data_IF_755454636943
#
_entry.id   IF_755454636943
#
_cell.length_a   1.000
_cell.length_b   1.000
_cell.length_c   1.000
_cell.angle_alpha   90.00
_cell.angle_beta   90.00
_cell.angle_gamma   90.00
#
_symmetry.space_group_name_H-M   'P 1'
#
loop_
_entity.id
_entity.type
_entity.pdbx_description
1 polymer ?
#
# COMPACT_ATOMS: atom_id res chain seq x y z
N UNK A 1 56.92 -1.35 -62.34
CA UNK A 1 56.96 -0.72 -61.19
C UNK A 1 56.44 1.01 -60.68
N UNK A 2 55.86 0.40 -60.04
CA UNK A 2 54.86 1.16 -59.06
C UNK A 2 53.98 0.85 -58.27
N UNK A 3 54.21 0.95 -56.86
CA UNK A 3 52.96 0.25 -56.09
C UNK A 3 52.73 1.48 -55.19
N UNK A 4 51.77 1.52 -54.05
CA UNK A 4 51.79 2.88 -53.36
C UNK A 4 51.71 2.41 -52.02
N UNK A 5 52.47 2.96 -51.26
CA UNK A 5 52.59 2.85 -49.66
C UNK A 5 50.91 2.43 -49.17
N UNK A 6 51.18 1.43 -48.40
CA UNK A 6 50.43 1.10 -47.19
C UNK A 6 50.78 2.10 -45.70
N UNK A 7 49.71 2.88 -45.68
CA UNK A 7 49.56 3.98 -44.53
C UNK A 7 49.43 2.96 -43.57
N UNK A 8 50.09 2.92 -42.35
CA UNK A 8 49.10 1.77 -40.82
C UNK A 8 48.28 2.87 -40.69
N UNK A 9 47.21 2.21 -40.52
CA UNK A 9 46.01 2.81 -38.96
C UNK A 9 45.91 1.86 -38.29
N UNK A 10 47.78 1.93 -37.26
CA UNK A 10 47.25 1.13 -36.01
C UNK A 10 47.60 1.95 -34.51
N UNK A 11 47.69 3.21 -35.01
CA UNK A 11 47.94 3.94 -33.09
C UNK A 11 47.23 4.73 -32.87
N UNK A 12 46.14 4.19 -32.51
CA UNK A 12 45.24 4.87 -31.47
C UNK A 12 44.33 3.72 -30.90
N UNK A 13 45.02 2.25 -30.50
CA UNK A 13 44.46 1.83 -29.07
C UNK A 13 45.42 2.15 -27.84
N UNK A 14 44.90 3.82 -27.38
CA UNK A 14 45.87 3.68 -26.36
C UNK A 14 44.62 3.27 -24.85
N UNK A 15 45.09 2.27 -24.32
CA UNK A 15 44.90 1.96 -23.43
C UNK A 15 43.42 2.66 -22.24
N UNK A 16 42.11 2.28 -23.00
CA UNK A 16 41.11 2.13 -22.44
C UNK A 16 41.05 1.07 -21.06
N UNK A 17 41.69 1.09 -20.03
CA UNK A 17 41.36 0.26 -18.61
C UNK A 17 39.87 0.15 -18.83
N UNK A 18 39.57 -1.21 -18.81
CA UNK A 18 37.51 -1.78 -19.40
C UNK A 18 37.31 -1.29 -17.84
N UNK A 19 36.79 0.18 -17.71
CA UNK A 19 35.92 0.70 -17.32
C UNK A 19 34.38 -0.42 -16.58
N UNK A 20 34.13 -1.26 -16.00
CA UNK A 20 32.75 -1.92 -15.99
C UNK A 20 32.34 -1.32 -15.33
N UNK A 21 30.98 -1.51 -15.47
CA UNK A 21 29.47 -0.60 -14.92
C UNK A 21 29.60 -1.08 -13.55
N UNK A 22 29.59 -0.51 -12.52
CA UNK A 22 29.58 -0.54 -10.76
C UNK A 22 27.76 -0.52 -10.54
N UNK A 23 27.04 -0.88 -10.71
CA UNK A 23 25.61 -1.13 -10.10
C UNK A 23 25.36 -1.59 -8.62
N UNK A 24 25.37 -0.76 -7.59
CA UNK A 24 25.17 -1.15 -6.19
C UNK A 24 23.59 -0.39 -5.88
N UNK A 25 23.18 -1.61 -5.27
CA UNK A 25 22.00 -1.48 -3.98
C UNK A 25 21.96 -1.18 -2.99
N UNK A 26 21.48 -0.30 -2.31
CA UNK A 26 21.72 0.34 -0.62
C UNK A 26 20.08 0.17 0.22
N UNK A 27 19.67 -0.86 1.21
CA UNK A 27 20.16 -2.13 1.88
C UNK A 27 19.59 -3.48 0.45
N UNK A 28 20.79 -4.24 0.21
CA UNK A 28 20.28 -5.20 -0.63
C UNK A 28 19.14 -6.25 0.08
N UNK A 29 18.82 -6.10 0.97
CA UNK A 29 17.55 -6.94 1.65
C UNK A 29 17.40 -5.85 2.46
N UNK A 30 16.27 -5.43 2.22
CA UNK A 30 15.03 -4.63 3.38
C UNK A 30 13.50 -4.80 3.70
N UNK A 31 12.97 -3.97 3.95
CA UNK A 31 11.53 -3.57 4.60
C UNK A 31 10.84 -2.99 3.31
N UNK A 32 10.16 -3.22 2.55
CA UNK A 32 9.30 -2.96 1.33
C UNK A 32 8.83 -1.40 1.66
N UNK A 33 8.93 -1.09 2.70
CA UNK A 33 8.67 -0.02 3.06
C UNK A 33 10.05 1.47 3.65
N UNK A 34 11.06 0.84 3.46
CA UNK A 34 12.82 1.45 3.73
C UNK A 34 12.84 1.79 1.97
N UNK A 35 13.52 3.22 2.48
CA UNK A 35 14.52 3.66 1.18
C UNK A 35 15.17 2.88 0.39
N UNK A 36 15.40 2.64 -0.72
CA UNK A 36 16.98 2.22 -1.27
C UNK A 36 17.47 3.12 -1.93
N UNK A 37 19.07 3.09 -2.15
CA UNK A 37 20.51 3.97 -2.57
C UNK A 37 20.74 3.00 -4.00
N UNK A 38 20.42 3.67 -5.27
CA UNK A 38 20.44 3.42 -6.12
C UNK A 38 21.79 3.74 -7.17
N UNK A 39 22.97 3.23 -6.89
CA UNK A 39 24.05 4.17 -7.57
C UNK A 39 25.08 3.29 -8.50
N UNK A 40 24.94 3.76 -10.09
CA UNK A 40 25.77 3.05 -11.05
C UNK A 40 27.17 3.85 -10.79
N UNK A 41 28.68 3.89 -10.82
CA UNK A 41 29.64 3.74 -11.23
C UNK A 41 30.52 3.13 -12.19
N UNK A 42 32.03 4.22 -12.84
CA UNK A 42 32.39 3.52 -13.58
C UNK A 42 32.35 3.49 -14.87
N UNK A 43 31.35 5.15 -15.18
CA UNK A 43 30.79 4.65 -16.33
C UNK A 43 31.43 6.08 -16.89
N UNK A 44 31.74 5.66 -18.97
CA UNK A 44 32.13 6.76 -19.16
C UNK A 44 31.57 8.11 -18.93
N UNK A 45 32.12 9.32 -18.74
CA UNK A 45 31.70 10.71 -18.36
C UNK A 45 30.32 10.90 -19.29
N UNK A 46 29.56 11.78 -19.04
CA UNK A 46 28.22 11.36 -20.28
C UNK A 46 27.62 10.98 -20.61
N UNK A 47 27.52 9.47 -20.56
CA UNK A 47 26.88 8.13 -21.07
C UNK A 47 25.66 8.41 -20.89
N UNK A 48 24.80 8.49 -21.50
CA UNK A 48 23.09 7.93 -21.71
C UNK A 48 23.23 6.56 -21.07
N UNK A 49 21.92 6.04 -20.22
CA UNK A 49 21.60 5.16 -19.50
C UNK A 49 20.56 5.06 -18.77
N UNK A 50 20.19 3.66 -19.32
CA UNK A 50 18.61 3.35 -18.50
C UNK A 50 18.76 2.18 -17.18
N UNK A 51 18.05 2.90 -16.26
CA UNK A 51 18.26 1.84 -14.90
C UNK A 51 16.79 1.53 -15.04
N UNK A 52 16.44 0.16 -15.22
CA UNK A 52 15.29 -0.73 -15.14
C UNK A 52 15.35 -1.71 -14.15
N UNK A 53 14.33 -1.62 -13.27
CA UNK A 53 13.76 -2.28 -12.73
C UNK A 53 12.96 -3.37 -12.85
N UNK A 54 12.95 -5.05 -12.81
CA UNK A 54 11.93 -5.97 -13.33
C UNK A 54 11.56 -6.65 -12.10
N UNK A 55 10.46 -7.25 -11.42
CA UNK A 55 9.72 -8.03 -10.91
C UNK A 55 9.19 -8.71 -11.30
N UNK A 56 9.05 -10.06 -10.77
CA UNK A 56 8.19 -11.62 -11.23
C UNK A 56 6.96 -11.20 -9.99
N UNK A 57 5.80 -11.13 -10.22
CA UNK A 57 4.65 -11.19 -9.20
C UNK A 57 4.19 -12.72 -8.97
N UNK A 58 3.58 -12.63 -7.98
CA UNK A 58 3.48 -13.87 -7.29
C UNK A 58 1.92 -14.63 -8.03
N UNK A 59 1.22 -13.64 -8.69
CA UNK A 59 0.39 -14.01 -9.87
C UNK A 59 0.72 -14.20 -10.95
N UNK A 60 1.45 -14.22 -11.14
CA UNK A 60 3.19 -14.93 -12.61
C UNK A 60 2.92 -13.73 -13.55
N UNK A 61 2.66 -12.44 -13.21
CA UNK A 61 2.70 -11.37 -13.91
C UNK A 61 4.28 -10.57 -13.61
N UNK A 62 4.61 -9.73 -14.88
CA UNK A 62 6.02 -9.26 -14.81
C UNK A 62 5.39 -7.87 -14.67
N UNK A 63 6.68 -7.02 -13.93
CA UNK A 63 6.23 -5.31 -13.55
C UNK A 63 7.76 -4.82 -13.66
N UNK A 64 7.61 -4.09 -14.16
CA UNK A 64 8.48 -3.00 -14.88
C UNK A 64 8.67 -1.58 -14.49
N UNK A 65 9.35 -0.76 -13.92
CA UNK A 65 10.00 0.49 -13.71
C UNK A 65 10.74 0.78 -14.74
N UNK A 66 11.25 1.97 -14.85
CA UNK A 66 12.79 2.49 -15.42
C UNK A 66 12.81 3.98 -15.49
N UNK A 67 13.83 4.90 -15.40
CA UNK A 67 14.19 5.92 -15.85
C UNK A 67 15.57 5.74 -16.38
N UNK A 68 15.65 7.11 -17.41
CA UNK A 68 16.90 7.39 -18.15
C UNK A 68 17.65 8.70 -17.18
N UNK A 69 19.01 8.46 -17.56
CA UNK A 69 20.14 9.24 -16.63
C UNK A 69 21.18 9.30 -17.66
N UNK A 70 21.89 10.52 -17.54
CA UNK A 70 23.07 10.19 -18.15
C UNK A 70 24.12 10.23 -16.77
N UNK A 71 25.06 10.27 -16.86
CA UNK A 71 26.38 9.87 -15.96
C UNK A 71 27.09 11.26 -15.98
N UNK A 72 27.42 11.73 -14.71
CA UNK A 72 28.32 12.64 -14.62
C UNK A 72 29.65 12.91 -15.14
N UNK A 73 30.59 14.02 -14.74
CA UNK A 73 32.08 14.20 -15.41
C UNK A 73 33.06 12.69 -14.60
N UNK A 74 32.36 12.07 -13.16
CA UNK A 74 32.79 11.15 -13.02
C UNK A 74 32.50 9.75 -13.02
N UNK A 75 31.85 9.91 -14.39
CA UNK A 75 30.95 8.22 -14.66
C UNK A 75 30.04 7.77 -13.70
N UNK A 76 29.25 8.81 -12.96
CA UNK A 76 28.48 8.36 -11.54
C UNK A 76 27.06 8.79 -12.17
N UNK A 77 26.06 7.90 -11.78
CA UNK A 77 24.61 7.97 -11.64
C UNK A 77 23.93 7.27 -10.35
N UNK A 78 23.43 8.59 -9.47
CA UNK A 78 22.79 8.18 -8.26
C UNK A 78 21.33 8.76 -8.58
N UNK A 79 20.57 7.58 -8.15
CA UNK A 79 19.39 8.34 -8.71
C UNK A 79 18.43 8.71 -7.31
N UNK A 80 18.84 8.77 -6.60
CA UNK A 80 18.26 9.62 -5.57
C UNK A 80 18.76 11.52 -5.43
N UNK A 81 19.57 11.66 -6.32
CA UNK A 81 19.98 13.28 -6.80
C UNK A 81 19.92 13.49 -8.37
N UNK A 82 19.94 12.36 -8.90
CA UNK A 82 20.57 12.68 -10.66
C UNK A 82 19.01 12.48 -11.58
N UNK A 83 18.17 13.54 -11.94
CA UNK A 83 16.59 13.65 -12.28
C UNK A 83 16.91 12.53 -13.35
N UNK A 84 15.83 11.77 -13.23
CA UNK A 84 15.56 10.96 -14.88
C UNK A 84 14.67 12.03 -15.62
N UNK A 85 15.59 11.92 -16.48
CA UNK A 85 15.10 12.52 -18.23
C UNK A 85 13.63 11.96 -18.74
N UNK A 86 12.98 10.65 -18.33
CA UNK A 86 12.38 10.19 -19.12
C UNK A 86 12.19 8.85 -18.60
N UNK A 87 11.09 8.28 -19.02
CA UNK A 87 10.66 6.85 -18.41
C UNK A 87 9.14 6.06 -17.83
N UNK A 88 8.85 5.34 -17.02
CA UNK A 88 8.45 5.60 -16.17
C UNK A 88 7.96 6.78 -15.07
N UNK A 89 8.62 7.23 -14.74
CA UNK A 89 9.01 8.46 -13.49
C UNK A 89 10.06 9.56 -14.32
N UNK A 90 9.82 10.76 -14.07
CA UNK A 90 10.93 12.13 -14.64
C UNK A 90 11.29 12.70 -12.78
N UNK A 91 12.08 13.27 -12.74
CA UNK A 91 13.05 14.12 -11.76
C UNK A 91 14.15 13.11 -10.98
N UNK A 92 14.04 13.74 -9.70
CA UNK A 92 14.67 13.02 -8.41
C UNK A 92 14.16 12.36 -7.42
N UNK A 93 13.78 10.94 -7.91
CA UNK A 93 12.51 10.38 -7.32
C UNK A 93 13.80 9.09 -6.40
N UNK A 94 14.25 8.70 -5.93
CA UNK A 94 14.86 7.96 -4.82
C UNK A 94 14.56 6.43 -4.84
N UNK A 95 13.23 6.31 -5.08
CA UNK A 95 12.17 5.55 -4.93
C UNK A 95 11.31 5.30 -6.26
N UNK A 96 11.67 5.64 -7.52
CA UNK A 96 11.27 5.70 -8.73
C UNK A 96 10.68 4.18 -9.36
N UNK A 97 11.65 3.94 -9.44
CA UNK A 97 12.31 2.05 -9.88
C UNK A 97 10.91 1.37 -9.14
N UNK A 98 10.70 1.59 -7.98
CA UNK A 98 9.66 0.91 -7.59
C UNK A 98 7.95 1.65 -7.07
N UNK A 99 8.06 2.44 -6.74
CA UNK A 99 6.53 3.08 -6.97
C UNK A 99 5.81 3.12 -8.76
N UNK A 100 7.05 3.60 -9.57
CA UNK A 100 6.38 4.08 -10.98
C UNK A 100 6.29 2.58 -11.57
N UNK A 101 6.28 1.36 -11.02
CA UNK A 101 5.93 -0.36 -11.83
C UNK A 101 4.93 -0.39 -12.38
N UNK A 102 4.73 -0.69 -14.27
CA UNK A 102 3.87 -1.07 -14.44
C UNK A 102 3.95 -2.57 -15.37
N UNK A 103 2.57 -2.96 -15.45
CA UNK A 103 2.82 -4.43 -16.36
C UNK A 103 3.76 -4.17 -17.55
N UNK A 104 4.57 -4.98 -17.78
CA UNK A 104 5.63 -5.44 -18.69
C UNK A 104 4.61 -5.14 -20.15
N UNK A 105 4.67 -4.62 -21.54
CA UNK A 105 4.21 -4.49 -22.58
C UNK A 105 3.39 -5.93 -22.63
N UNK A 106 2.24 -6.23 -23.52
CA UNK A 106 1.44 -7.18 -23.80
C UNK A 106 1.01 -7.93 -22.32
N UNK A 107 1.45 -7.48 -21.23
CA UNK A 107 0.33 -7.90 -19.98
C UNK A 107 -1.18 -7.94 -20.27
N UNK A 108 -1.70 -8.94 -19.64
CA UNK A 108 -3.09 -8.74 -19.46
C UNK A 108 -3.84 -7.68 -18.87
N UNK A 109 -5.25 -6.93 -18.98
CA UNK A 109 -5.84 -5.97 -18.31
C UNK A 109 -6.02 -5.63 -17.13
N UNK A 110 -6.15 -4.79 -16.49
CA UNK A 110 -6.69 -4.62 -14.99
C UNK A 110 -6.10 -6.00 -13.71
N UNK A 111 -4.30 -5.34 -14.02
CA UNK A 111 -3.60 -5.93 -13.25
C UNK A 111 -3.55 -4.79 -11.57
N UNK A 112 -3.61 -5.80 -10.69
CA UNK A 112 -2.79 -5.16 -9.34
C UNK A 112 -1.79 -5.95 -8.65
N UNK A 113 -0.93 -5.37 -8.71
CA UNK A 113 0.45 -6.05 -7.67
C UNK A 113 -0.06 -5.88 -6.11
N UNK A 114 0.01 -7.14 -5.81
CA UNK A 114 -0.34 -7.67 -4.01
C UNK A 114 0.70 -8.40 -4.00
N UNK A 115 0.81 -8.69 -2.55
CA UNK A 115 1.60 -9.40 -1.99
C UNK A 115 0.75 -10.77 -1.17
N UNK A 116 1.03 -11.47 -2.13
CA UNK A 116 -0.76 -12.97 -0.77
C UNK A 116 0.80 -13.65 -0.23
N UNK A 117 2.28 -14.06 -0.27
CA UNK A 117 2.61 -14.66 0.68
C UNK A 117 3.47 -13.85 1.22
N UNK A 118 3.68 -13.05 2.85
CA UNK A 118 4.28 -12.52 3.50
C UNK A 118 5.70 -13.01 3.87
N UNK A 119 5.90 -14.21 3.74
CA UNK A 119 7.23 -15.11 4.58
C UNK A 119 8.12 -15.23 3.08
N UNK A 120 7.87 -14.76 1.89
CA UNK A 120 8.87 -14.64 0.67
C UNK A 120 9.41 -12.84 0.42
N UNK A 121 9.79 -12.44 -0.06
CA UNK A 121 10.24 -11.19 -0.01
C UNK A 121 10.16 -11.08 -1.60
N UNK A 122 9.18 -9.82 -1.75
CA UNK A 122 9.71 -9.48 -3.42
C UNK A 122 10.49 -9.06 -3.80
N UNK A 123 11.43 -9.92 -5.10
CA UNK A 123 12.92 -10.07 -5.74
C UNK A 123 12.70 -8.81 -6.49
N UNK A 124 13.50 -8.42 -6.33
CA UNK A 124 13.57 -6.90 -7.54
C UNK A 124 14.75 -6.87 -8.25
N UNK A 125 15.30 -7.35 -9.38
CA UNK A 125 16.39 -7.12 -10.49
C UNK A 125 16.24 -5.80 -11.13
N UNK A 126 17.28 -5.10 -10.32
CA UNK A 126 17.45 -3.70 -11.06
C UNK A 126 19.02 -3.97 -11.96
N UNK A 127 18.65 -3.41 -13.04
CA UNK A 127 19.49 -3.62 -14.09
C UNK A 127 20.18 -2.32 -14.62
N UNK A 128 20.95 -1.87 -15.19
CA UNK A 128 21.54 -1.17 -15.88
C UNK A 128 21.91 -1.31 -17.37
N UNK A 129 21.31 -0.25 -18.11
CA UNK A 129 21.50 -0.51 -19.98
C UNK A 129 22.12 0.21 -20.66
N UNK A 130 22.67 0.18 -21.89
CA UNK A 130 23.75 1.43 -22.13
C UNK A 130 22.47 2.32 -23.35
N UNK A 131 22.39 3.69 -23.52
CA UNK A 131 21.76 4.56 -23.81
C UNK A 131 20.60 4.83 -23.28
N UNK A 132 19.41 5.68 -23.90
CA UNK A 132 17.97 5.77 -23.01
C UNK A 132 17.31 4.86 -23.95
N UNK A 133 16.94 3.28 -23.65
CA UNK A 133 15.84 2.38 -23.93
C UNK A 133 14.16 2.57 -23.08
N UNK A 134 13.58 2.14 -24.34
CA UNK A 134 12.18 2.34 -23.82
C UNK A 134 11.16 1.27 -23.41
N UNK A 135 11.81 0.23 -24.51
CA UNK A 135 11.51 -1.58 -24.85
C UNK A 135 12.26 -2.48 -24.83
N UNK A 136 11.85 -3.15 -25.45
CA UNK A 136 13.21 -4.23 -25.74
C UNK A 136 14.52 -4.71 -24.67
N UNK A 137 14.15 -4.38 -23.00
CA UNK A 137 14.90 -4.79 -22.26
C UNK A 137 15.13 -6.14 -22.04
N UNK A 138 14.50 -7.42 -22.29
CA UNK A 138 14.59 -8.62 -22.27
C UNK A 138 15.37 -9.13 -23.64
N UNK A 139 15.47 -8.35 -24.85
CA UNK A 139 16.53 -8.58 -26.25
C UNK A 139 18.25 -7.90 -25.70
N UNK A 140 18.25 -7.36 -24.71
CA UNK A 140 19.69 -6.51 -24.78
C UNK A 140 20.44 -7.00 -22.99
N UNK A 141 21.07 -7.14 -23.54
CA UNK A 141 22.31 -7.53 -22.41
C UNK A 141 22.18 -6.15 -21.56
N UNK A 142 22.24 -6.85 -19.94
CA UNK A 142 22.45 -5.22 -19.21
C UNK A 142 23.87 -4.80 -19.10
N UNK A 143 24.26 -3.86 -19.01
CA UNK A 143 25.81 -3.38 -18.55
C UNK A 143 26.09 -3.90 -17.20
N UNK A 144 25.31 -3.74 -16.16
CA UNK A 144 25.61 -4.84 -15.15
C UNK A 144 24.21 -5.13 -14.29
N UNK A 145 23.67 -5.64 -13.74
CA UNK A 145 22.71 -6.36 -12.28
C UNK A 145 22.91 -6.62 -11.25
N UNK A 146 22.06 -6.73 -10.55
CA UNK A 146 21.71 -6.66 -9.19
C UNK A 146 20.68 -6.91 -8.84
N UNK A 147 20.20 -7.57 -7.68
CA UNK A 147 19.10 -7.88 -7.53
C UNK A 147 19.18 -7.66 -5.87
N UNK A 148 17.86 -7.32 -5.21
CA UNK A 148 17.51 -6.83 -4.05
C UNK A 148 16.45 -7.41 -3.61
N UNK A 149 16.10 -7.56 -2.29
CA UNK A 149 14.86 -8.35 -1.46
C UNK A 149 13.84 -7.68 -1.12
N UNK A 150 12.99 -7.19 -1.14
CA UNK A 150 11.85 -6.13 -0.39
C UNK A 150 11.30 -6.97 0.45
N UNK A 151 11.17 -7.21 1.95
CA UNK A 151 10.83 -8.16 2.69
C UNK A 151 9.05 -7.15 3.24
N UNK A 152 8.12 -8.03 3.50
CA UNK A 152 6.96 -7.40 4.43
C UNK A 152 6.81 -7.79 6.08
N UNK A 153 7.74 -8.84 6.29
CA UNK A 153 7.96 -9.28 7.02
C UNK A 153 9.47 -8.72 8.04
N UNK A 154 9.77 -8.50 9.14
CA UNK A 154 11.07 -8.26 9.61
C UNK A 154 11.63 -9.45 10.31
N UNK A 155 12.94 -9.75 10.48
CA UNK A 155 13.31 -11.15 11.02
C UNK A 155 12.84 -11.06 12.44
N UNK A 156 12.52 -12.38 12.93
CA UNK A 156 11.88 -12.71 13.99
C UNK A 156 10.77 -12.12 14.96
N UNK A 157 9.65 -11.39 13.10
CA UNK A 157 7.98 -11.38 13.80
C UNK A 157 7.64 -12.90 13.56
N UNK A 158 6.80 -12.90 14.48
CA UNK A 158 5.76 -14.38 14.12
C UNK A 158 4.62 -14.23 13.81
N UNK A 159 4.23 -15.17 12.81
CA UNK A 159 3.04 -15.29 12.21
C UNK A 159 2.09 -17.05 12.77
N UNK A 160 1.29 -15.64 13.23
CA UNK A 160 0.27 -17.27 13.89
C UNK A 160 -1.33 -16.73 13.22
N UNK A 161 -1.22 -18.09 12.67
CA UNK A 161 -2.75 -18.56 11.97
C UNK A 161 -3.83 -18.27 13.47
N UNK A 162 -5.11 -17.36 13.28
CA UNK A 162 -5.66 -17.62 14.42
C UNK A 162 -7.46 -18.15 13.57
N UNK A 163 -8.00 -19.15 14.76
CA UNK A 163 -9.17 -20.19 14.38
C UNK A 163 -9.98 -20.20 15.58
N UNK A 164 -9.69 -18.84 16.27
CA UNK A 164 -10.77 -19.07 17.76
C UNK A 164 -11.52 -18.45 17.69
N UNK A 165 -13.11 -19.05 18.54
CA UNK A 165 -14.30 -18.34 18.92
C UNK A 165 -15.29 -17.74 16.88
N UNK A 166 -14.50 -18.72 15.91
CA UNK A 166 -15.10 -18.45 14.66
C UNK A 166 -14.59 -17.46 14.27
N UNK A 167 -13.75 -16.47 14.60
CA UNK A 167 -13.02 -15.84 13.92
C UNK A 167 -12.17 -16.15 13.41
N UNK A 168 -11.58 -15.71 12.01
CA UNK A 168 -10.39 -15.89 11.34
C UNK A 168 -9.66 -14.96 11.06
N UNK A 169 -8.42 -15.24 10.94
CA UNK A 169 -7.52 -14.06 10.98
C UNK A 169 -5.71 -14.47 11.34
N UNK A 170 -4.62 -14.05 10.64
CA UNK A 170 -3.66 -13.56 10.74
C UNK A 170 -3.02 -12.81 11.98
N UNK A 171 -2.78 -13.25 13.32
CA UNK A 171 -1.94 -12.45 14.68
C UNK A 171 -0.16 -12.66 13.95
N UNK A 172 0.06 -11.07 13.91
CA UNK A 172 1.45 -11.03 13.92
C UNK A 172 2.66 -10.15 15.00
N UNK A 173 3.40 -11.03 15.69
CA UNK A 173 3.87 -10.43 16.95
C UNK A 173 5.15 -10.01 16.68
N UNK A 174 5.74 -8.85 17.14
CA UNK A 174 7.03 -8.21 16.63
C UNK A 174 7.95 -8.97 18.11
N UNK A 175 8.86 -8.67 17.78
CA UNK A 175 10.44 -9.71 18.13
C UNK A 175 10.47 -8.83 19.26
N UNK A 176 10.91 -10.21 20.75
CA UNK A 176 11.05 -9.12 21.76
C UNK A 176 10.65 -9.11 22.81
N UNK A 177 10.27 -9.29 24.23
CA UNK A 177 9.74 -9.59 25.06
C UNK A 177 8.45 -8.63 25.38
N UNK A 178 7.78 -8.18 24.75
CA UNK A 178 6.83 -7.22 24.96
C UNK A 178 6.28 -6.62 26.41
N UNK A 179 5.48 -6.16 26.77
CA UNK A 179 4.37 -6.16 25.91
C UNK A 179 4.18 -5.15 25.08
N UNK A 180 3.51 -5.32 23.68
CA UNK A 180 3.07 -4.29 23.13
C UNK A 180 1.59 -3.32 22.52
N UNK A 181 1.79 -2.71 22.02
CA UNK A 181 0.40 -2.64 21.34
C UNK A 181 -0.14 -3.17 20.60
N UNK A 182 -1.54 -3.30 20.25
CA UNK A 182 -2.15 -4.33 19.55
C UNK A 182 -3.08 -3.50 18.55
N UNK A 183 -2.85 -3.93 17.18
CA UNK A 183 -4.18 -3.60 16.27
C UNK A 183 -4.92 -4.40 15.65
N UNK A 184 -5.93 -4.11 15.67
CA UNK A 184 -6.88 -4.97 14.95
C UNK A 184 -7.37 -4.45 13.34
N UNK A 185 -7.16 -5.06 12.21
CA UNK A 185 -6.29 -4.66 10.57
C UNK A 185 -7.07 -5.20 9.96
N UNK A 186 -8.01 -4.19 9.47
CA UNK A 186 -9.53 -4.53 8.12
C UNK A 186 -9.05 -4.22 7.20
N UNK A 187 -9.08 -5.02 5.89
CA UNK A 187 -9.08 -4.51 4.75
C UNK A 187 -10.61 -4.01 4.22
N UNK A 188 -11.09 -4.08 2.27
CA UNK A 188 -11.88 -3.37 2.16
C UNK A 188 -12.81 -4.82 1.23
N UNK A 189 -13.47 -4.38 0.93
CA UNK A 189 -14.98 -5.18 0.04
C UNK A 189 -13.96 -6.43 -1.04
N UNK A 190 -12.87 -6.12 -1.33
CA UNK A 190 -12.59 -7.21 -2.16
C UNK A 190 -12.51 -8.81 -1.15
N UNK A 191 -12.63 -9.00 -0.04
CA UNK A 191 -12.79 -9.90 0.65
C UNK A 191 -11.15 -10.70 0.61
N UNK A 192 -11.47 -12.20 1.42
CA UNK A 192 -10.10 -13.54 1.59
C UNK A 192 -9.34 -12.21 2.95
N UNK A 193 -8.32 -12.70 3.28
CA UNK A 193 -7.42 -12.86 4.21
C UNK A 193 -6.32 -11.87 3.47
N UNK A 194 -5.99 -10.46 3.79
CA UNK A 194 -4.69 -10.04 3.40
C UNK A 194 -3.72 -9.37 4.72
N UNK A 195 -2.62 -9.71 4.70
CA UNK A 195 -1.75 -9.95 5.63
C UNK A 195 -0.64 -8.60 5.15
N UNK A 196 -0.37 -8.51 4.47
CA UNK A 196 0.64 -7.27 4.31
C UNK A 196 1.04 -6.41 5.06
N UNK A 197 -0.46 -5.55 5.45
CA UNK A 197 0.08 -4.51 6.18
C UNK A 197 -0.16 -4.38 7.65
N UNK A 198 -0.57 -5.64 8.10
CA UNK A 198 -0.30 -6.21 9.74
C UNK A 198 0.91 -6.79 9.86
N UNK A 199 1.47 -7.55 9.16
CA UNK A 199 3.11 -7.94 8.83
C UNK A 199 4.08 -6.80 8.94
N UNK A 200 3.67 -5.65 8.38
CA UNK A 200 4.51 -4.16 7.81
C UNK A 200 4.45 -4.19 9.47
N UNK A 201 3.09 -3.62 10.08
CA UNK A 201 2.98 -3.13 11.04
C UNK A 201 3.70 -3.76 12.48
N UNK A 202 3.44 -5.32 12.36
CA UNK A 202 4.42 -5.87 13.62
C UNK A 202 6.15 -5.94 13.52
N UNK A 203 6.46 -5.67 12.01
CA UNK A 203 7.87 -4.98 11.80
C UNK A 203 7.64 -3.73 12.57
N UNK A 204 7.12 -3.04 12.98
CA UNK A 204 7.07 -1.54 13.49
C UNK A 204 6.59 -1.77 15.17
N UNK A 205 7.04 -2.53 15.52
CA UNK A 205 6.40 -2.97 17.06
C UNK A 205 5.00 -3.04 17.22
N UNK A 206 3.96 -3.45 16.80
CA UNK A 206 2.84 -3.36 16.82
C UNK A 206 2.24 -5.24 16.80
N UNK A 207 1.57 -5.57 17.92
CA UNK A 207 1.31 -6.92 17.67
C UNK A 207 -0.28 -6.76 16.95
N UNK A 208 -0.06 -7.20 15.40
CA UNK A 208 -0.98 -6.98 14.72
C UNK A 208 -2.02 -7.73 14.05
N UNK A 209 -3.56 -7.67 13.93
CA UNK A 209 -3.92 -9.20 13.45
C UNK A 209 -4.98 -8.65 12.35
N UNK A 210 -4.82 -9.12 11.26
CA UNK A 210 -5.22 -9.30 10.03
C UNK A 210 -6.70 -9.90 10.04
N UNK A 211 -7.75 -9.35 10.04
CA UNK A 211 -9.15 -10.00 9.95
C UNK A 211 -9.17 -9.96 8.86
N UNK A 212 -9.94 -11.65 8.20
CA UNK A 212 -11.15 -12.17 7.53
C UNK A 212 -12.03 -12.29 7.72
N UNK A 213 -12.90 -11.11 7.24
CA UNK A 213 -14.37 -11.03 7.45
C UNK A 213 -15.35 -10.75 6.28
N UNK A 214 -14.82 -11.25 4.89
CA UNK A 214 -15.47 -11.64 3.59
C UNK A 214 -14.85 -12.66 3.13
N UNK A 215 -15.06 -13.85 3.57
CA UNK A 215 -14.32 -15.05 3.27
C UNK A 215 -14.87 -15.38 1.21
N UNK A 216 -14.23 -15.86 0.42
CA UNK A 216 -14.35 -16.30 -1.12
C UNK A 216 -15.38 -17.72 -0.89
N UNK A 217 -14.94 -18.54 0.24
CA UNK A 217 -15.95 -19.53 0.34
C UNK A 217 -17.31 -19.49 1.47
N UNK A 218 -18.26 -19.42 0.85
CA UNK A 218 -19.57 -18.49 1.34
C UNK A 218 -20.06 -19.83 2.18
N UNK A 219 -19.72 -21.21 2.32
CA UNK A 219 -20.01 -21.88 3.89
C UNK A 219 -19.42 -21.43 4.98
N UNK A 220 -18.34 -20.15 4.83
CA UNK A 220 -17.82 -19.72 5.95
C UNK A 220 -18.56 -18.05 6.73
N UNK A 221 -19.13 -17.77 5.94
CA UNK A 221 -20.04 -16.82 6.34
C UNK A 221 -20.82 -16.94 7.83
N UNK A 222 -21.31 -17.63 8.27
CA UNK A 222 -22.20 -17.61 9.17
C UNK A 222 -21.54 -17.26 10.63
N UNK A 223 -20.21 -17.70 11.08
CA UNK A 223 -19.86 -16.78 12.22
C UNK A 223 -19.41 -15.02 11.90
N UNK A 224 -19.48 -14.85 10.42
CA UNK A 224 -19.04 -13.31 10.47
C UNK A 224 -20.21 -12.60 10.59
N UNK A 225 -21.72 -12.84 9.86
CA UNK A 225 -23.04 -12.67 9.91
C UNK A 225 -23.55 -12.35 11.63
N UNK A 226 -22.49 -12.99 12.62
CA UNK A 226 -22.56 -12.71 14.06
C UNK A 226 -22.57 -10.87 14.62
N UNK A 227 -23.02 -10.00 14.81
CA UNK A 227 -23.26 -9.25 15.61
C UNK A 227 -21.75 -8.48 16.36
N UNK A 228 -21.44 -9.66 16.76
CA UNK A 228 -20.08 -10.03 17.36
C UNK A 228 -18.98 -10.10 17.25
N UNK A 229 -18.99 -10.78 15.41
CA UNK A 229 -17.78 -11.00 15.27
C UNK A 229 -16.65 -10.48 15.31
N UNK A 230 -16.94 -9.14 14.72
CA UNK A 230 -15.34 -8.15 15.67
C UNK A 230 -15.46 -7.99 16.92
N UNK A 231 -16.22 -7.34 17.52
CA UNK A 231 -16.10 -7.70 18.71
C UNK A 231 -14.95 -8.73 19.52
N UNK A 232 -15.32 -10.11 19.29
CA UNK A 232 -14.90 -11.25 19.42
C UNK A 232 -13.47 -11.05 18.99
N UNK A 233 -12.43 -10.65 17.55
CA UNK A 233 -11.58 -10.12 17.10
C UNK A 233 -11.08 -9.20 17.47
N UNK A 234 -11.40 -8.07 18.09
CA UNK A 234 -11.04 -7.27 19.07
C UNK A 234 -9.94 -7.97 20.01
N UNK A 235 -11.02 -8.74 20.81
CA UNK A 235 -10.80 -9.41 22.19
C UNK A 235 -9.61 -10.13 22.22
N UNK A 236 -9.38 -11.19 20.94
CA UNK A 236 -8.49 -12.14 20.73
C UNK A 236 -6.95 -11.11 20.72
N UNK A 237 -6.83 -10.41 19.99
CA UNK A 237 -5.49 -8.93 19.97
C UNK A 237 -5.56 -8.15 21.48
N UNK A 238 -6.65 -8.18 22.12
CA UNK A 238 -6.38 -7.38 22.95
C UNK A 238 -6.28 -7.99 24.57
N UNK A 239 -6.84 -9.70 24.48
CA UNK A 239 -6.38 -10.51 25.15
C UNK A 239 -5.24 -11.74 25.58
N UNK A 240 -4.03 -10.69 24.34
CA UNK A 240 -2.96 -11.57 23.75
C UNK A 240 -2.23 -11.18 25.06
N UNK A 241 -1.62 -12.14 25.50
CA UNK A 241 -0.33 -11.82 26.43
C UNK A 241 0.91 -10.84 26.49
N UNK A 242 1.17 -10.29 25.10
CA UNK A 242 2.29 -9.94 24.79
C UNK A 242 1.81 -8.56 24.24
N UNK A 243 -0.28 -8.30 24.42
CA UNK A 243 -0.38 -7.02 24.50
C UNK A 243 -0.73 -6.31 25.07
N UNK A 244 -0.52 -5.15 25.13
CA UNK A 244 -0.81 -3.81 26.07
C UNK A 244 -2.49 -3.86 26.33
N UNK A 245 -3.50 -4.11 27.07
CA UNK A 245 -4.83 -4.66 27.09
C UNK A 245 -5.16 -3.67 26.55
N UNK A 246 -5.41 -2.58 27.52
CA UNK A 246 -5.87 -0.73 27.25
C UNK A 246 -5.53 0.30 25.62
N UNK A 247 -4.68 -0.85 25.05
CA UNK A 247 -3.53 0.05 24.16
C UNK A 247 -3.97 -0.91 22.87
N UNK A 248 -5.11 -1.00 22.36
CA UNK A 248 -5.58 -1.42 21.32
C UNK A 248 -6.19 -0.35 19.84
N UNK A 249 -5.56 -0.65 18.95
CA UNK A 249 -6.35 0.38 17.79
C UNK A 249 -6.99 -0.63 16.68
N UNK A 250 -8.04 0.13 16.05
CA UNK A 250 -8.84 -0.08 15.07
C UNK A 250 -8.26 0.30 13.58
N UNK A 251 -7.61 -0.43 12.97
CA UNK A 251 -7.39 0.11 11.36
C UNK A 251 -7.95 -0.44 9.90
N UNK A 252 -8.71 0.64 9.61
CA UNK A 252 -9.65 0.22 8.26
C UNK A 252 -9.18 0.95 7.49
N UNK A 253 -9.04 0.33 6.20
CA UNK A 253 -9.40 0.54 4.60
C UNK A 253 -10.30 0.61 3.77
N UNK A 254 -11.43 1.36 3.55
CA UNK A 254 -12.30 1.08 2.62
C UNK A 254 -13.49 0.60 3.84
N UNK A 255 -14.15 -0.30 3.15
CA UNK A 255 -15.64 -1.17 3.93
C UNK A 255 -14.91 -1.45 5.48
N UNK A 256 -13.33 -1.93 5.53
CA UNK A 256 -12.85 -2.05 6.99
C UNK A 256 -12.83 -1.05 7.36
N UNK A 257 -12.69 0.33 7.04
CA UNK A 257 -13.40 2.29 7.91
C UNK A 257 -14.34 2.29 8.17
N UNK A 258 -14.91 1.74 7.29
CA UNK A 258 -16.65 1.67 7.85
C UNK A 258 -16.87 1.08 9.46
N UNK A 259 -16.42 -0.52 8.90
CA UNK A 259 -16.54 -1.33 10.33
C UNK A 259 -16.02 -0.64 11.65
N UNK A 260 -14.48 -0.17 11.13
CA UNK A 260 -13.72 0.60 12.75
C UNK A 260 -14.63 1.74 13.12
N UNK A 261 -15.23 2.52 12.12
CA UNK A 261 -15.80 3.84 12.59
C UNK A 261 -17.24 3.29 13.54
N UNK A 262 -17.97 2.61 13.22
CA UNK A 262 -19.12 1.76 13.61
C UNK A 262 -18.68 0.81 15.17
N UNK A 263 -18.08 -0.10 14.90
CA UNK A 263 -17.10 -0.62 15.95
C UNK A 263 -17.13 0.77 17.46
N UNK A 264 -16.27 1.38 16.44
CA UNK A 264 -15.87 2.62 17.85
C UNK A 264 -17.28 3.41 18.61
N UNK A 265 -18.00 3.58 17.18
CA UNK A 265 -19.30 4.55 17.88
C UNK A 265 -19.91 3.78 18.89
N UNK A 266 -20.56 2.65 17.94
CA UNK A 266 -21.59 1.68 18.92
C UNK A 266 -21.35 0.58 19.67
N UNK A 267 -19.93 -0.38 19.76
CA UNK A 267 -19.37 -1.27 20.43
C UNK A 267 -19.85 -0.62 22.21
N UNK A 268 -20.50 -1.75 22.81
CA UNK A 268 -20.45 -1.61 24.14
C UNK A 268 -19.41 -2.04 25.16
N UNK A 269 -18.69 -3.57 24.20
CA UNK A 269 -17.92 -4.77 24.81
C UNK A 269 -16.76 -4.36 24.47
N UNK A 270 -16.19 -3.60 23.51
CA UNK A 270 -14.59 -3.01 22.98
C UNK A 270 -14.74 -1.73 23.49
N UNK A 271 -13.32 -0.93 23.52
CA UNK A 271 -12.92 0.37 23.54
C UNK A 271 -11.38 0.83 22.69
N UNK A 272 -11.89 0.94 21.75
CA UNK A 272 -10.48 1.62 20.78
C UNK A 272 -9.80 2.67 21.67
N UNK A 273 -8.03 2.27 21.50
CA UNK A 273 -7.75 3.47 21.95
C UNK A 273 -7.45 4.56 21.02
N UNK A 274 -7.69 4.29 19.50
CA UNK A 274 -7.65 5.28 18.31
C UNK A 274 -8.19 4.89 17.77
N UNK A 275 -8.34 5.37 16.18
CA UNK A 275 -8.80 4.69 14.93
C UNK A 275 -7.66 5.22 13.97
N UNK A 276 -7.39 4.54 12.82
CA UNK A 276 -7.08 4.87 11.41
C UNK A 276 -7.88 4.28 10.68
N UNK A 277 -8.32 4.86 9.68
CA UNK A 277 -9.34 4.69 8.66
C UNK A 277 -8.82 5.37 7.13
N UNK A 278 -8.43 4.73 6.21
CA UNK A 278 -8.15 4.87 5.07
C UNK A 278 -9.16 4.46 4.13
N UNK A 279 -9.65 6.37 3.59
CA UNK A 279 -10.31 5.59 2.42
C UNK A 279 -11.84 5.05 2.37
N UNK A 280 -12.42 5.89 3.62
CA UNK A 280 -13.27 5.25 4.69
C UNK A 280 -14.61 6.25 4.16
N UNK A 281 -15.93 5.76 4.86
CA UNK A 281 -17.06 6.35 4.91
C UNK A 281 -17.74 5.87 6.11
N UNK A 282 -18.28 6.90 6.80
CA UNK A 282 -19.47 6.30 7.64
C UNK A 282 -20.83 6.13 6.80
N UNK A 283 -21.13 6.30 6.18
CA UNK A 283 -22.46 5.99 5.22
C UNK A 283 -22.33 4.22 5.17
N UNK A 284 -23.14 3.54 6.11
CA UNK A 284 -23.41 2.46 6.36
C UNK A 284 -24.90 2.32 7.41
N UNK A 285 -25.16 0.98 7.19
CA UNK A 285 -26.94 0.79 7.75
C UNK A 285 -25.95 0.70 9.66
N UNK A 286 -26.49 1.54 10.42
CA UNK A 286 -25.75 1.09 12.13
C UNK A 286 -26.26 -0.17 12.28
N UNK A 287 -25.69 -0.67 13.19
CA UNK A 287 -25.84 -1.72 14.01
C UNK A 287 -26.52 -3.09 13.72
N UNK A 288 -25.97 -3.31 12.23
CA UNK A 288 -26.16 -4.45 11.29
C UNK A 288 -25.64 -4.82 11.48
N UNK A 289 -25.54 -5.84 10.78
CA UNK A 289 -24.53 -7.60 10.19
C UNK A 289 -24.03 -6.88 8.91
N UNK A 290 -22.48 -7.27 8.48
CA UNK A 290 -22.16 -7.16 7.37
C UNK A 290 -22.80 -7.37 6.27
N UNK A 291 -23.99 -8.32 5.77
CA UNK A 291 -24.40 -8.63 5.03
C UNK A 291 -25.79 -8.05 4.59
N UNK A 292 -26.10 -6.93 5.56
CA UNK A 292 -27.23 -5.84 5.49
C UNK A 292 -26.21 -4.64 4.44
N UNK A 293 -25.45 -4.18 4.77
CA UNK A 293 -24.55 -3.19 4.31
C UNK A 293 -24.44 -3.89 2.73
N UNK A 294 -24.27 -4.97 2.80
CA UNK A 294 -23.90 -5.28 1.45
C UNK A 294 -24.94 -5.49 0.56
N UNK A 295 -26.06 -5.95 1.17
CA UNK A 295 -27.60 -5.88 0.79
C UNK A 295 -28.20 -4.15 0.37
N UNK A 296 -27.42 -3.24 1.41
CA UNK A 296 -28.25 -1.46 0.95
C UNK A 296 -26.71 -1.42 0.04
N UNK A 297 -26.18 -1.94 -0.33
CA UNK A 297 -24.75 -1.02 -1.55
C UNK A 297 -25.41 -1.71 -3.17
N UNK A 298 -26.04 -2.67 -3.05
CA UNK A 298 -26.49 -3.25 -4.20
C UNK A 298 -27.98 -2.90 -4.72
N UNK A 299 -28.84 -2.23 -3.42
CA UNK A 299 -30.06 -1.53 -3.81
C UNK A 299 -29.69 -0.30 -4.48
N UNK A 300 -28.71 0.54 -3.66
CA UNK A 300 -28.25 1.62 -4.69
C UNK A 300 -27.26 1.39 -5.53
N UNK A 301 -27.06 0.13 -6.03
CA UNK A 301 -25.99 -0.03 -7.29
C UNK A 301 -26.24 0.48 -8.77
N UNK A 302 -27.82 1.17 -8.39
CA UNK A 302 -28.29 1.91 -9.81
C UNK A 302 -27.91 3.29 -10.05
N UNK A 303 -27.11 3.76 -8.84
CA UNK A 303 -26.17 4.94 -8.97
C UNK A 303 -24.89 4.47 -9.66
N UNK A 304 -24.46 3.69 -9.85
CA UNK A 304 -22.89 2.76 -10.17
C UNK A 304 -22.81 3.57 -11.55
N UNK A 305 -21.53 4.39 -11.80
CA UNK A 305 -21.21 5.03 -12.90
C UNK A 305 -20.52 4.61 -13.78
N UNK A 306 -20.27 4.65 -15.23
CA UNK A 306 -19.04 4.52 -16.09
C UNK A 306 -18.47 5.00 -16.69
N UNK A 307 -16.77 5.07 -16.90
CA UNK A 307 -16.42 5.84 -17.36
C UNK A 307 -16.27 5.95 -18.94
N UNK A 308 -15.32 6.38 -19.84
CA UNK A 308 -15.05 6.66 -21.34
C UNK A 308 -14.57 5.24 -21.61
N UNK A 309 -14.18 4.30 -20.55
CA UNK A 309 -13.24 2.96 -20.93
C UNK A 309 -14.37 2.15 -20.31
N UNK A 310 -15.66 2.25 -19.77
CA UNK A 310 -15.96 1.36 -19.44
C UNK A 310 -15.82 1.03 -17.96
N UNK A 311 -15.16 1.59 -17.11
CA UNK A 311 -14.93 1.36 -16.02
C UNK A 311 -15.39 1.60 -14.92
N UNK A 312 -16.15 1.18 -14.15
CA UNK A 312 -16.95 0.87 -13.00
C UNK A 312 -16.46 2.33 -11.73
N UNK A 313 -17.56 3.17 -11.78
CA UNK A 313 -17.03 3.92 -10.57
C UNK A 313 -18.12 3.75 -9.28
N UNK A 314 -17.76 3.82 -8.55
CA UNK A 314 -18.69 3.45 -7.31
C UNK A 314 -19.24 4.49 -5.94
N UNK A 315 -18.50 5.87 -6.31
CA UNK A 315 -18.29 7.19 -5.74
C UNK A 315 -20.04 7.57 -5.33
N UNK A 316 -20.59 7.22 -6.74
CA UNK A 316 -21.67 7.66 -5.90
C UNK A 316 -23.06 6.80 -5.57
N UNK A 317 -22.45 5.52 -5.09
CA UNK A 317 -23.14 4.79 -4.21
C UNK A 317 -23.93 5.34 -3.18
N UNK A 318 -22.88 5.65 -2.32
CA UNK A 318 -23.21 6.64 -1.06
C UNK A 318 -23.46 8.50 -1.00
N UNK A 319 -23.47 8.51 -2.21
CA UNK A 319 -24.19 10.30 -2.59
C UNK A 319 -25.91 10.13 -2.91
N UNK A 320 -26.23 11.10 -2.75
CA UNK A 320 -25.94 12.19 -1.75
C UNK A 320 -25.77 11.23 0.19
N UNK A 321 -24.95 12.15 0.81
CA UNK A 321 -24.76 11.76 2.42
C UNK A 321 -25.92 11.28 2.44
N UNK A 322 -26.55 10.44 3.78
CA UNK A 322 -27.90 9.99 4.27
C UNK A 322 -28.23 11.37 5.24
N UNK A 323 -29.53 12.03 5.43
CA UNK A 323 -29.42 12.67 6.73
C UNK A 323 -30.60 11.35 7.52
N UNK A 324 -31.05 10.38 7.11
CA UNK A 324 -31.30 9.35 7.99
C UNK A 324 -29.66 8.49 8.85
N UNK A 325 -29.78 8.66 10.20
CA UNK A 325 -29.08 8.60 11.17
C UNK A 325 -28.95 7.17 11.07
N UNK A 326 -30.19 6.61 10.51
CA UNK A 326 -29.69 5.11 10.60
C UNK A 326 -28.54 4.29 9.71
N UNK A 327 -28.56 5.28 8.73
CA UNK A 327 -27.95 4.65 7.27
C UNK A 327 -26.57 5.37 7.29
N UNK A 328 -26.22 5.90 8.45
CA UNK A 328 -24.55 6.32 8.52
C UNK A 328 -24.38 6.34 10.04
N UNK A 329 -23.01 6.32 10.28
CA UNK A 329 -22.72 6.12 11.75
C UNK A 329 -22.31 7.78 12.86
N UNK A 330 -23.16 7.40 13.50
CA UNK A 330 -22.90 8.78 14.68
C UNK A 330 -21.56 9.15 15.09
N UNK A 331 -21.39 9.94 14.31
CA UNK A 331 -19.37 10.41 14.65
C UNK A 331 -19.56 10.98 15.91
N UNK A 332 -20.31 11.97 16.70
CA UNK A 332 -20.35 12.04 17.76
C UNK A 332 -20.67 11.50 19.04
N UNK A 333 -20.11 10.03 18.52
CA UNK A 333 -20.25 8.76 19.25
C UNK A 333 -18.89 8.93 19.52
N UNK A 334 -18.07 9.02 18.44
CA UNK A 334 -16.09 8.44 18.89
C UNK A 334 -15.96 9.53 19.47
N UNK A 335 -15.55 8.69 20.90
CA UNK A 335 -14.47 9.31 22.24
C UNK A 335 -13.09 9.14 22.57
N UNK A 336 -12.23 8.46 21.40
CA UNK A 336 -11.05 8.27 21.05
C UNK A 336 -10.66 9.20 19.87
N UNK A 337 -9.37 9.54 19.74
CA UNK A 337 -8.73 9.61 18.51
C UNK A 337 -8.88 8.69 17.30
N UNK A 338 -9.42 9.93 16.29
CA UNK A 338 -9.64 9.24 14.75
C UNK A 338 -8.43 9.78 13.59
N UNK A 339 -7.77 9.09 12.95
CA UNK A 339 -7.05 9.62 11.86
C UNK A 339 -7.75 9.20 10.76
N UNK A 340 -8.50 10.12 9.64
CA UNK A 340 -9.04 10.15 8.52
C UNK A 340 -7.78 10.04 7.43
N UNK A 341 -7.57 9.21 6.59
CA UNK A 341 -6.60 9.38 5.29
C UNK A 341 -7.88 9.18 4.21
N UNK A 342 -7.66 10.27 3.57
CA UNK A 342 -8.45 10.87 2.32
C UNK A 342 -8.08 11.02 0.83
N UNK A 343 -7.69 10.29 -0.24
CA UNK A 343 -7.32 10.61 -1.73
C UNK A 343 -8.60 11.12 -2.48
N UNK A 344 -8.42 12.65 -2.72
CA UNK A 344 -9.00 13.49 -3.35
C UNK A 344 -10.14 13.21 -4.38
N UNK A 345 -8.98 12.42 -5.11
CA UNK A 345 -9.43 11.50 -6.86
C UNK A 345 -9.71 9.91 -6.40
N UNK A 346 -10.84 9.88 -5.31
CA UNK A 346 -11.51 8.90 -4.63
C UNK A 346 -12.49 8.13 -5.55
N UNK A 347 -12.65 7.57 -6.63
CA UNK A 347 -13.51 7.22 -7.92
C UNK A 347 -14.29 5.47 -6.76
N UNK A 348 -13.82 5.19 -6.39
CA UNK A 348 -14.65 4.22 -5.71
C UNK A 348 -15.73 4.67 -4.36
N UNK A 349 -15.56 5.17 -3.61
CA UNK A 349 -16.39 6.40 -2.34
C UNK A 349 -15.94 7.95 -2.54
N UNK A 350 -17.16 8.57 -1.99
CA UNK A 350 -17.08 9.32 -1.60
C UNK A 350 -16.41 9.91 -0.54
N UNK A 351 -15.29 10.07 -0.51
CA UNK A 351 -14.21 10.47 0.95
C UNK A 351 -14.22 11.85 1.46
N UNK A 352 -14.46 12.51 0.50
CA UNK A 352 -14.01 14.13 0.69
C UNK A 352 -15.57 14.44 1.14
N UNK A 353 -16.49 14.28 0.98
CA UNK A 353 -17.75 14.53 1.29
C UNK A 353 -17.87 13.65 2.58
N UNK A 354 -17.66 12.63 2.48
CA UNK A 354 -17.63 11.47 3.83
C UNK A 354 -16.75 12.20 4.64
N UNK A 355 -15.84 12.68 4.78
CA UNK A 355 -14.51 13.26 5.71
C UNK A 355 -15.35 14.97 6.10
N UNK A 356 -15.89 15.46 5.29
CA UNK A 356 -16.61 16.70 5.64
C UNK A 356 -17.80 16.24 6.76
N UNK A 357 -18.46 15.75 6.21
CA UNK A 357 -19.51 15.09 7.06
C UNK A 357 -19.52 14.74 8.55
N UNK A 358 -18.49 14.07 8.69
CA UNK A 358 -17.97 13.38 9.25
C UNK A 358 -17.40 14.27 10.67
N UNK A 359 -16.31 15.32 9.75
CA UNK A 359 -15.99 16.66 10.78
C UNK A 359 -16.64 17.46 10.86
N UNK A 360 -17.95 17.78 10.62
CA UNK A 360 -19.17 18.64 11.29
C UNK A 360 -19.90 17.88 12.25
N UNK A 361 -20.49 16.84 12.18
CA UNK A 361 -20.67 15.56 13.29
C UNK A 361 -20.19 15.98 14.60
N UNK A 362 -18.66 15.61 14.81
CA UNK A 362 -17.95 15.59 15.31
C UNK A 362 -17.42 17.14 16.25
N UNK A 363 -17.76 17.76 15.24
CA UNK A 363 -17.65 19.46 15.56
C UNK A 363 -18.73 19.45 16.51
N UNK A 364 -20.26 19.27 15.74
CA UNK A 364 -21.29 19.38 16.83
C UNK A 364 -21.36 18.75 18.24
N UNK A 365 -20.30 17.41 18.07
CA UNK A 365 -20.74 16.56 19.17
C UNK A 365 -19.26 17.25 20.37
N UNK A 366 -19.02 18.44 20.34
CA UNK A 366 -17.68 18.84 20.50
C UNK A 366 -16.37 17.77 21.22
N UNK A 367 -16.23 17.09 19.94
CA UNK A 367 -15.18 16.24 20.06
C UNK A 367 -14.28 16.02 18.68
N UNK A 368 -14.07 17.56 18.12
CA UNK A 368 -13.38 18.07 16.72
C UNK A 368 -12.41 17.80 17.29
N UNK A 369 -11.54 18.03 18.00
CA UNK A 369 -10.05 18.30 18.98
C UNK A 369 -9.64 16.59 18.55
N UNK A 370 -10.12 15.63 18.77
CA UNK A 370 -9.57 14.13 18.39
C UNK A 370 -9.35 13.70 16.91
N UNK A 371 -10.18 14.65 15.59
CA UNK A 371 -10.22 14.19 14.61
C UNK A 371 -8.81 14.51 14.22
N UNK A 372 -7.89 13.97 13.29
CA UNK A 372 -6.67 14.32 12.44
C UNK A 372 -7.20 13.64 11.06
N UNK A 373 -7.21 14.89 10.09
CA UNK A 373 -7.28 14.48 8.67
C UNK A 373 -6.10 14.64 8.07
N UNK A 374 -5.82 13.98 7.16
CA UNK A 374 -4.40 13.69 6.12
C UNK A 374 -5.21 13.61 4.70
N UNK A 375 -5.02 14.84 4.10
CA UNK A 375 -5.90 14.93 2.95
C UNK A 375 -4.69 14.91 1.67
N UNK A 376 -4.83 14.07 0.38
CA UNK A 376 -3.94 13.97 -0.66
C UNK A 376 -4.84 14.50 -1.99
N UNK A 377 -4.63 15.50 -2.53
CA UNK A 377 -4.43 15.83 -3.47
C UNK A 377 -4.35 14.84 -4.75
N UNK A 378 -5.13 14.24 -5.71
CA UNK A 378 -4.73 13.51 -6.87
C UNK A 378 -4.35 12.15 -6.65
N UNK A 379 -4.31 12.00 -5.31
CA UNK A 379 -4.13 10.63 -4.73
C UNK A 379 -6.07 9.67 -5.16
N UNK A 380 -5.90 8.74 -5.36
CA UNK A 380 -6.88 7.79 -5.30
C UNK A 380 -7.37 6.97 -4.18
N UNK A 381 -8.15 5.28 -4.40
CA UNK A 381 -9.12 4.97 -3.06
C UNK A 381 -7.65 4.09 -2.41
N UNK A 382 -7.01 3.45 -3.39
CA UNK A 382 -6.15 2.27 -3.03
C UNK A 382 -4.63 2.34 -2.04
N UNK A 383 -4.87 3.47 -1.10
CA UNK A 383 -3.97 4.23 0.22
C UNK A 383 -2.95 3.10 0.06
N UNK A 384 -2.06 2.21 -0.73
CA UNK A 384 -1.38 0.87 -0.19
C UNK A 384 0.24 1.07 0.81
N UNK A 385 0.48 0.50 1.40
CA UNK A 385 1.70 0.81 2.09
C UNK A 385 2.87 1.19 1.17
N UNK A 386 3.93 2.16 1.48
CA UNK A 386 5.09 2.98 0.52
C UNK A 386 5.76 2.30 -0.24
N UNK A 387 5.61 2.83 -1.66
CA UNK A 387 6.02 2.21 -2.75
C UNK A 387 5.54 0.74 -3.48
N UNK A 388 4.51 0.73 -2.97
CA UNK A 388 3.57 0.07 -3.71
C UNK A 388 3.19 0.61 -5.02
N UNK A 389 3.38 -0.25 -6.33
CA UNK A 389 2.38 0.89 -7.60
C UNK A 389 1.70 1.27 -7.40
N UNK A 390 1.31 2.54 -7.87
CA UNK A 390 0.15 2.74 -8.17
C UNK A 390 -0.97 1.95 -9.47
N UNK A 391 -2.04 1.82 -9.16
CA UNK A 391 -3.09 1.38 -9.71
C UNK A 391 -4.29 1.91 -9.93
N UNK A 392 -4.82 2.91 -10.59
CA UNK A 392 -5.37 4.14 -10.95
C UNK A 392 -7.20 2.84 -11.34
N UNK A 393 -7.18 1.77 -12.22
CA UNK A 393 -7.75 0.85 -12.26
C UNK A 393 -7.65 -0.81 -12.20
N UNK A 394 -8.59 -1.37 -11.51
CA UNK A 394 -7.53 -2.63 -11.61
C UNK A 394 -9.45 -3.60 -11.71
N UNK A 395 -8.61 -4.79 -12.06
CA UNK A 395 -9.86 -5.94 -12.19
C UNK A 395 -10.40 -6.40 -10.44
N UNK A 396 -11.38 -6.91 -10.22
CA UNK A 396 -12.46 -6.35 -8.91
C UNK A 396 -13.60 -7.61 -9.10
N UNK A 397 -13.72 -8.31 -8.08
CA UNK A 397 -14.88 -9.69 -7.97
C UNK A 397 -15.91 -9.21 -7.08
N UNK A 398 -16.79 -8.29 -7.64
CA UNK A 398 -18.18 -8.43 -7.29
C UNK A 398 -18.49 -9.46 -6.43
N UNK A 399 -18.63 -9.60 -4.53
CA UNK A 399 -18.64 -10.36 -3.62
C UNK A 399 -20.41 -10.85 -4.09
N UNK A 400 -21.37 -9.87 -4.35
CA UNK A 400 -22.66 -10.83 -4.76
C UNK A 400 -22.84 -11.39 -6.04
N UNK A 401 -22.01 -10.83 -6.86
CA UNK A 401 -22.32 -11.57 -8.12
C UNK A 401 -21.30 -12.54 -8.84
N UNK A 402 -20.31 -12.68 -8.04
CA UNK A 402 -18.94 -13.12 -8.34
C UNK A 402 -18.55 -12.76 -10.15
N UNK A 403 -19.18 -11.40 -10.67
CA UNK A 403 -18.70 -11.03 -11.40
C UNK A 403 -17.25 -10.20 -11.73
N UNK A 404 -16.35 -10.43 -12.55
CA UNK A 404 -15.57 -9.27 -12.72
C UNK A 404 -15.60 -8.00 -13.57
N UNK A 405 -15.44 -7.14 -12.82
CA UNK A 405 -15.37 -5.99 -12.98
C UNK A 405 -14.11 -5.03 -13.48
N UNK A 406 -13.96 -4.09 -14.08
CA UNK A 406 -12.25 -3.53 -13.60
C UNK A 406 -13.04 -2.03 -13.10
N UNK A 407 -12.51 -1.78 -11.94
CA UNK A 407 -13.08 -0.91 -11.28
C UNK A 407 -12.11 -0.21 -11.24
N UNK A 408 -12.59 1.84 -11.37
CA UNK A 408 -12.12 2.64 -11.06
C UNK A 408 -11.16 3.25 -9.91
N UNK A 409 -10.20 2.85 -9.46
CA UNK A 409 -10.04 3.74 -8.18
C UNK A 409 -9.72 5.30 -7.89
N UNK A 410 -9.25 5.88 -9.45
CA UNK A 410 -8.80 7.07 -9.62
C UNK A 410 -7.13 7.12 -9.00
N UNK A 411 -6.59 8.61 -8.69
CA UNK A 411 -5.18 8.70 -8.43
C UNK A 411 -4.42 9.04 -9.64
N UNK A 412 -3.31 9.44 -9.74
CA UNK A 412 -2.36 9.68 -10.58
C UNK A 412 -1.11 9.02 -9.95
N UNK A 413 -0.30 8.53 -10.29
CA UNK A 413 0.86 7.82 -10.16
C UNK A 413 1.55 7.93 -9.29
N UNK A 414 2.37 9.72 -9.41
CA UNK A 414 3.18 10.48 -8.12
C UNK A 414 2.48 10.86 -7.38
N UNK A 415 1.47 12.05 -7.15
CA UNK A 415 0.51 12.26 -6.18
C UNK A 415 0.48 10.86 -5.69
N UNK A 416 0.00 9.87 -5.68
CA UNK A 416 -0.24 8.96 -5.10
C UNK A 416 0.62 7.94 -4.34
N UNK A 417 1.80 7.80 -5.18
CA UNK A 417 3.12 7.30 -4.29
C UNK A 417 3.52 8.49 -3.24
N UNK A 418 3.02 9.38 -3.48
CA UNK A 418 3.96 10.47 -2.18
C UNK A 418 2.68 10.27 -1.26
N UNK A 419 1.57 10.37 -1.77
CA UNK A 419 0.24 9.98 -0.18
C UNK A 419 0.61 8.68 0.25
N UNK A 420 0.90 7.57 -0.40
CA UNK A 420 1.24 5.98 0.39
C UNK A 420 2.71 6.71 1.40
N UNK A 421 3.51 7.10 1.04
CA UNK A 421 4.55 7.59 1.32
C UNK A 421 4.39 8.25 2.56
N UNK A 422 3.87 9.36 2.46
CA UNK A 422 3.50 10.41 4.05
C UNK A 422 2.65 9.98 4.96
N UNK A 423 1.60 9.03 4.56
CA UNK A 423 0.83 8.97 5.21
C UNK A 423 1.32 7.99 5.97
N UNK A 424 1.69 6.53 5.48
CA UNK A 424 2.10 5.72 6.15
C UNK A 424 2.76 6.01 7.17
N UNK A 425 4.02 7.12 7.29
CA UNK A 425 4.98 7.49 8.19
C UNK A 425 3.72 8.51 9.64
N UNK A 426 3.15 9.33 9.13
CA UNK A 426 1.69 9.64 9.75
C UNK A 426 1.18 9.08 10.73
N UNK A 427 0.69 7.19 9.98
CA UNK A 427 -0.10 6.68 10.44
C UNK A 427 0.41 6.01 11.77
N UNK A 428 2.38 5.69 11.78
CA UNK A 428 3.01 5.16 12.74
C UNK A 428 3.29 5.83 13.60
N UNK A 429 3.24 6.97 13.20
CA UNK A 429 3.80 8.05 14.19
C UNK A 429 2.15 8.62 15.35
N UNK A 430 1.57 8.71 14.77
CA UNK A 430 0.09 8.55 15.36
C UNK A 430 -0.37 7.36 16.32
N UNK A 431 0.10 6.20 15.55
CA UNK A 431 -0.61 4.85 16.67
C UNK A 431 0.43 5.18 17.65
N UNK A 432 1.93 5.27 17.52
CA UNK A 432 2.58 5.69 18.66
C UNK A 432 2.60 6.13 19.85
N UNK A 433 2.06 7.41 18.95
CA UNK A 433 1.82 8.69 19.81
C UNK A 433 0.16 8.38 21.02
N UNK A 434 -0.69 7.40 20.40
CA UNK A 434 -2.17 6.69 21.08
C UNK A 434 -1.56 5.73 21.79
N UNK A 435 -0.98 4.48 21.28
CA UNK A 435 -0.93 3.52 22.12
C UNK A 435 0.38 3.40 23.04
N UNK A 436 1.45 3.99 22.39
CA UNK A 436 2.96 3.88 23.06
C UNK A 436 2.48 4.63 24.42
N UNK A 437 2.71 4.10 26.08
CA UNK A 437 2.81 4.86 27.45
C UNK A 437 3.80 5.74 27.01
N UNK A 438 4.67 5.70 26.53
CA UNK A 438 6.10 6.97 26.04
C UNK A 438 6.21 7.38 24.56
N UNK A 439 6.14 8.05 24.51
CA UNK A 439 6.97 7.71 22.54
C UNK A 439 8.41 7.54 22.24
N UNK A 440 9.16 6.92 23.46
CA UNK A 440 11.09 6.10 23.32
C UNK A 440 10.37 4.96 23.75
N UNK A 441 9.73 4.46 24.41
CA UNK A 441 9.21 2.94 24.52
C UNK A 441 8.70 2.34 23.23
N UNK A 442 9.31 2.69 21.52
CA UNK A 442 9.34 2.00 20.33
C UNK A 442 10.62 1.11 19.60
N UNK A 443 10.25 -0.21 20.20
CA UNK A 443 11.08 -1.57 19.63
C UNK A 443 11.58 -1.41 17.74
N UNK A 444 12.54 -0.82 17.42
CA UNK A 444 12.36 -0.70 15.79
C UNK A 444 13.16 -2.15 15.49
N UNK A 445 12.48 -3.00 15.12
CA UNK A 445 13.07 -3.92 14.22
C UNK A 445 13.83 -3.27 13.28
N UNK A 446 15.33 -3.75 12.88
CA UNK A 446 15.92 -3.44 11.52
C UNK A 446 15.79 -5.33 10.60
N UNK A 447 16.32 -4.95 9.51
CA UNK A 447 16.55 -5.93 8.84
C UNK A 447 18.52 -5.60 9.00
#
# INVERSE_FOLDING_TARGET
LLAPELCNYTECLSTMVGTFPLLSVQPTRGLVDEKIQVVVRNLPPALSVTLHSLHHSEDKDLWEAFGHYTSDGQGTVTVAKDASLGGTYEGAEPMGLLWSMQPVPGSRTGLRLRKMDVLSPMVVHISVYSGHMTEGFSKQSPLATVVTERWYMAPDVCRIDIREHGVRGTLFLPPGPGPFPGVLDMWGGGGGLVEYRSCLLASHGFVSMALEYLPHDKNRTSDIESKTYFEKAFRIVQEHPLVIKDRVALFGLSLGASVALNLAAYSKDISPKCCVCISGSHVIPVNKAIGEVFRKMNKDGYKTRFDEEGRVVWRDIILPIPTDLGEKVDMGRIKCPLMLVVGEDDQNWATVESAKDMTQMMRAAGNEHLLTILQYPDAGHLIEPPYTPHFRASNFIMQQTRQKVIMLWGGYTKPHADAQEDCWEKILSFLRQHLYPSPDSVPKAKL
#
